data_IF_301411249266
#
_entry.id   IF_301411249266
#
_cell.length_a   1.000
_cell.length_b   1.000
_cell.length_c   1.000
_cell.angle_alpha   90.00
_cell.angle_beta   90.00
_cell.angle_gamma   90.00
#
_symmetry.space_group_name_H-M   'P 1'
#
loop_
_entity.id
_entity.type
_entity.pdbx_description
1 polymer ?
#
# COMPACT_ATOMS: atom_id res chain seq x y z
N UNK A 1 33.92 9.52 -32.67
CA UNK A 1 33.74 9.86 -31.56
C UNK A 1 33.52 10.62 -30.80
N UNK A 2 32.22 9.97 -29.66
CA UNK A 2 31.58 10.01 -28.88
C UNK A 2 32.79 9.94 -27.50
N UNK A 3 32.88 11.21 -27.02
CA UNK A 3 33.34 11.32 -25.61
C UNK A 3 32.01 10.68 -24.72
N UNK A 4 32.60 9.49 -24.27
CA UNK A 4 31.23 9.14 -22.81
C UNK A 4 32.11 10.33 -21.44
N UNK A 5 31.27 11.11 -21.22
CA UNK A 5 31.58 11.80 -19.77
C UNK A 5 30.83 10.91 -19.01
N UNK A 6 31.75 10.22 -18.14
CA UNK A 6 31.56 9.23 -17.07
C UNK A 6 31.48 10.55 -16.11
N UNK A 7 30.67 11.28 -15.36
CA UNK A 7 30.04 11.90 -14.78
C UNK A 7 30.48 10.62 -13.07
N UNK A 8 31.74 10.64 -12.68
CA UNK A 8 31.57 10.32 -11.36
C UNK A 8 30.69 10.54 -10.35
N UNK A 9 29.67 9.77 -10.61
CA UNK A 9 28.45 10.66 -9.43
C UNK A 9 29.21 9.85 -7.79
N UNK A 10 29.92 11.04 -7.26
CA UNK A 10 30.16 10.94 -6.02
C UNK A 10 29.20 10.27 -4.95
N UNK A 11 28.89 9.25 -4.62
CA UNK A 11 28.19 8.59 -3.82
C UNK A 11 27.55 9.23 -2.83
N UNK A 12 27.16 9.91 -2.53
CA UNK A 12 26.96 11.29 -1.33
C UNK A 12 26.23 9.77 -0.02
N UNK A 13 27.24 9.65 0.93
CA UNK A 13 26.69 8.66 1.93
C UNK A 13 25.39 8.69 2.09
N UNK A 14 25.46 7.67 2.59
CA UNK A 14 23.72 7.76 3.47
C UNK A 14 23.18 8.86 4.12
N UNK A 15 21.75 9.18 3.77
CA UNK A 15 20.97 10.64 4.92
C UNK A 15 20.91 10.53 6.14
N UNK A 16 21.22 11.22 7.20
CA UNK A 16 20.93 11.07 8.47
C UNK A 16 19.75 12.11 8.82
N UNK A 17 18.67 11.43 9.63
CA UNK A 17 18.15 12.42 10.50
C UNK A 17 17.65 11.98 12.16
N UNK A 18 17.70 13.00 12.77
CA UNK A 18 17.40 12.31 14.24
C UNK A 18 15.73 12.89 14.39
N UNK A 19 14.93 12.25 15.10
CA UNK A 19 13.97 12.84 15.79
C UNK A 19 13.69 12.45 16.65
N UNK A 20 12.41 12.75 17.69
CA UNK A 20 12.28 12.85 19.44
C UNK A 20 12.48 11.66 19.92
N UNK A 21 12.09 10.22 18.78
CA UNK A 21 12.18 8.66 19.53
C UNK A 21 12.50 7.88 17.97
N UNK A 22 13.13 8.79 17.34
CA UNK A 22 13.76 7.74 16.24
C UNK A 22 15.43 8.25 15.64
N UNK A 23 16.18 7.40 15.21
CA UNK A 23 17.42 7.91 14.65
C UNK A 23 17.61 7.16 13.28
N UNK A 24 16.92 7.81 12.42
CA UNK A 24 17.12 7.63 10.43
C UNK A 24 17.84 7.40 9.79
N UNK A 25 18.32 6.82 9.22
CA UNK A 25 19.44 6.38 8.42
C UNK A 25 18.85 6.04 6.84
N UNK A 26 19.18 6.75 6.05
CA UNK A 26 18.45 6.40 4.51
C UNK A 26 19.42 6.32 3.31
N UNK A 27 19.47 5.81 2.06
CA UNK A 27 20.38 5.49 1.40
C UNK A 27 19.30 5.91 0.00
N UNK A 28 18.09 6.31 -0.52
CA UNK A 28 17.34 6.38 -1.39
C UNK A 28 16.22 7.76 -1.21
N UNK A 29 15.52 7.69 0.53
CA UNK A 29 14.44 8.48 1.05
C UNK A 29 14.78 10.07 1.34
N UNK A 30 14.36 11.07 1.59
CA UNK A 30 14.81 12.14 2.59
C UNK A 30 14.43 11.46 4.19
N UNK A 31 15.60 11.64 5.16
CA UNK A 31 15.33 10.67 6.22
C UNK A 31 14.34 11.40 7.62
N UNK A 32 14.33 13.48 6.85
CA UNK A 32 13.79 13.78 7.67
C UNK A 32 11.89 13.32 7.63
N UNK A 33 11.35 13.22 6.57
CA UNK A 33 10.12 12.72 5.72
C UNK A 33 10.44 11.55 6.17
N UNK A 34 10.95 10.49 6.59
CA UNK A 34 11.17 8.77 7.11
C UNK A 34 10.54 8.95 8.80
N UNK A 35 11.42 9.82 9.31
CA UNK A 35 11.54 9.85 10.54
C UNK A 35 10.12 10.86 11.09
N UNK A 36 9.47 11.39 10.31
CA UNK A 36 8.20 12.31 10.66
C UNK A 36 7.07 11.05 10.42
N UNK A 37 6.89 10.08 9.45
CA UNK A 37 6.13 9.04 9.06
C UNK A 37 6.18 8.18 10.58
N UNK A 38 7.64 7.69 11.02
CA UNK A 38 7.97 6.97 12.44
C UNK A 38 7.30 7.51 13.48
N UNK A 39 7.09 8.66 13.73
CA UNK A 39 6.57 9.84 14.90
C UNK A 39 5.48 9.84 14.89
N UNK A 40 4.35 9.54 13.97
CA UNK A 40 3.03 9.27 13.90
C UNK A 40 2.60 7.56 14.07
N UNK A 41 3.21 7.37 13.48
CA UNK A 41 3.32 5.80 14.02
C UNK A 41 3.56 5.39 15.48
N UNK A 42 4.47 6.08 15.91
CA UNK A 42 4.95 5.59 17.35
C UNK A 42 4.23 6.62 18.18
N UNK A 43 3.20 7.49 18.04
CA UNK A 43 1.87 8.06 18.14
C UNK A 43 0.54 7.06 18.42
N UNK A 44 0.90 6.61 17.61
CA UNK A 44 -0.47 4.83 17.18
C UNK A 44 -0.51 4.18 18.02
N UNK A 45 0.89 3.52 18.24
CA UNK A 45 1.27 2.33 19.08
C UNK A 45 1.47 2.63 20.24
N UNK A 46 1.73 3.96 20.94
CA UNK A 46 1.80 4.20 22.51
C UNK A 46 0.14 5.04 22.80
N UNK A 47 -0.64 4.91 21.96
CA UNK A 47 -1.85 5.15 22.42
C UNK A 47 -2.65 3.49 22.90
N UNK A 48 -2.09 2.86 21.31
CA UNK A 48 -2.38 1.24 21.59
C UNK A 48 -2.18 0.44 22.92
N UNK A 49 -0.73 0.31 22.85
CA UNK A 49 0.00 -0.19 24.00
C UNK A 49 0.00 0.58 25.93
N UNK A 50 -0.51 1.43 25.28
CA UNK A 50 -0.35 2.51 27.17
C UNK A 50 1.07 2.50 27.01
N UNK A 51 2.08 2.43 26.38
CA UNK A 51 3.51 2.85 27.10
C UNK A 51 4.07 2.77 25.19
N UNK A 52 5.46 3.06 25.71
CA UNK A 52 6.40 3.06 24.46
C UNK A 52 7.88 2.59 25.27
N UNK A 53 8.89 2.37 24.04
CA UNK A 53 10.28 2.15 24.29
C UNK A 53 11.13 3.01 24.34
N UNK A 54 11.96 2.62 25.68
CA UNK A 54 12.68 3.69 25.95
C UNK A 54 13.95 4.29 25.21
N UNK A 55 14.35 5.47 24.77
CA UNK A 55 15.32 5.89 24.37
C UNK A 55 14.61 6.17 22.81
N UNK A 56 15.93 6.74 21.90
CA UNK A 56 15.71 6.45 20.33
C UNK A 56 15.62 5.08 19.53
N UNK A 57 14.92 4.81 19.04
CA UNK A 57 15.25 4.04 18.26
C UNK A 57 15.64 3.42 16.56
N UNK A 58 16.15 3.23 16.17
CA UNK A 58 17.66 2.78 14.74
C UNK A 58 16.89 2.32 13.91
N UNK A 59 16.81 2.99 12.72
CA UNK A 59 15.72 2.44 11.68
C UNK A 59 17.28 2.83 10.50
N UNK A 60 17.39 2.01 9.49
CA UNK A 60 18.04 1.94 8.39
C UNK A 60 17.40 1.57 7.20
N UNK A 61 17.69 2.18 6.33
CA UNK A 61 16.39 2.49 5.22
C UNK A 61 17.47 2.25 3.89
N UNK A 62 18.34 1.20 3.17
CA UNK A 62 18.81 1.05 1.98
C UNK A 62 18.43 1.45 0.36
N UNK A 63 19.11 1.27 -0.43
CA UNK A 63 18.61 1.90 -1.44
C UNK A 63 17.95 0.70 -2.01
N UNK A 64 18.45 -0.19 -1.79
CA UNK A 64 18.22 -1.52 -2.65
C UNK A 64 18.78 -2.72 -1.45
N UNK A 65 18.20 -4.29 -2.12
CA UNK A 65 18.27 -5.41 -1.49
C UNK A 65 19.89 -5.78 -1.21
N UNK A 66 20.53 -5.37 -2.11
CA UNK A 66 22.60 -5.69 -2.20
C UNK A 66 22.59 -5.06 -0.94
N UNK A 67 22.38 -3.70 -0.97
CA UNK A 67 23.06 -2.54 0.31
C UNK A 67 22.53 -2.97 1.53
N UNK A 68 21.18 -3.96 1.32
CA UNK A 68 20.53 -4.47 2.60
C UNK A 68 21.22 -5.79 3.34
N UNK A 69 21.67 -6.21 2.03
CA UNK A 69 21.87 -7.69 2.52
C UNK A 69 23.32 -7.66 3.19
N UNK A 70 24.30 -6.91 2.85
CA UNK A 70 25.74 -6.32 3.07
C UNK A 70 25.67 -5.61 4.47
N UNK A 71 24.86 -4.79 5.00
CA UNK A 71 24.31 -4.04 5.96
C UNK A 71 24.27 -5.11 6.92
N UNK A 72 23.40 -6.24 6.94
CA UNK A 72 22.67 -7.13 7.84
C UNK A 72 24.29 -8.03 8.16
N UNK A 73 24.95 -8.12 7.02
CA UNK A 73 26.13 -9.68 7.13
C UNK A 73 27.29 -8.68 7.82
N UNK A 74 27.80 -7.24 7.95
CA UNK A 74 28.29 -6.51 8.78
C UNK A 74 27.75 -6.37 10.11
N UNK A 75 26.67 -6.37 10.64
CA UNK A 75 26.15 -6.55 11.86
C UNK A 75 25.84 -7.81 12.16
N UNK A 76 26.53 -9.05 11.66
CA UNK A 76 26.48 -10.50 11.63
C UNK A 76 25.24 -11.14 11.77
N UNK A 77 24.23 -10.38 11.33
CA UNK A 77 22.77 -11.10 10.97
C UNK A 77 22.93 -11.83 9.51
N UNK A 78 22.06 -12.95 9.82
CA UNK A 78 21.93 -14.08 8.75
C UNK A 78 21.07 -13.37 7.59
N UNK A 79 21.51 -13.98 6.28
CA UNK A 79 20.99 -13.36 5.45
C UNK A 79 19.44 -13.87 5.45
N UNK A 80 18.53 -12.69 4.87
CA UNK A 80 16.96 -12.65 5.14
C UNK A 80 16.54 -12.48 3.80
N UNK A 81 15.54 -13.35 3.48
CA UNK A 81 14.95 -13.51 2.03
C UNK A 81 13.55 -12.50 2.27
N UNK A 82 13.26 -11.38 3.12
CA UNK A 82 12.33 -10.79 3.56
C UNK A 82 12.52 -8.88 2.98
N UNK A 83 12.38 -8.29 2.83
CA UNK A 83 12.02 -7.10 2.27
C UNK A 83 12.68 -6.39 3.98
N UNK A 84 12.32 -6.42 4.50
CA UNK A 84 13.01 -5.62 5.66
C UNK A 84 13.14 -6.67 7.33
N UNK A 85 13.59 -6.15 8.14
CA UNK A 85 13.65 -7.03 9.54
C UNK A 85 14.03 -6.22 10.36
N UNK A 86 13.19 -6.16 11.88
CA UNK A 86 13.68 -6.14 13.18
C UNK A 86 14.73 -7.21 13.74
N UNK A 87 15.91 -6.50 13.66
CA UNK A 87 17.09 -7.02 14.61
C UNK A 87 16.94 -7.01 15.94
N UNK A 88 16.38 -8.02 17.02
CA UNK A 88 16.25 -8.26 18.10
C UNK A 88 17.87 -8.02 18.93
N UNK A 89 18.44 -8.26 18.48
CA UNK A 89 20.37 -8.17 19.22
C UNK A 89 20.61 -7.12 19.59
N UNK A 90 20.63 -5.94 18.17
CA UNK A 90 20.84 -4.72 18.60
C UNK A 90 19.60 -3.50 18.14
N UNK A 91 18.48 -4.28 18.53
CA UNK A 91 17.45 -3.37 18.60
C UNK A 91 17.20 -2.91 17.23
N UNK A 92 17.78 -3.17 16.10
CA UNK A 92 17.99 -2.01 14.77
C UNK A 92 16.78 -2.33 13.26
N UNK A 93 16.53 -1.51 12.89
CA UNK A 93 15.23 -2.04 11.93
C UNK A 93 16.04 -1.68 10.97
N UNK A 94 16.18 -2.39 10.05
CA UNK A 94 16.74 -2.65 8.51
C UNK A 94 15.34 -3.20 7.00
N UNK A 95 15.89 -2.09 6.14
CA UNK A 95 14.47 -2.44 4.95
C UNK A 95 15.51 -1.97 3.94
N UNK A 96 15.25 -2.42 3.03
CA UNK A 96 15.55 -1.66 1.80
C UNK A 96 14.53 -0.92 0.88
N UNK A 97 14.22 0.24 -0.16
CA UNK A 97 13.39 0.51 -1.12
C UNK A 97 12.58 -0.75 -1.81
N UNK A 98 11.37 -0.50 -1.91
CA UNK A 98 10.42 -1.54 -2.67
C UNK A 98 10.09 -1.01 -3.63
N UNK A 99 9.23 -1.99 -4.76
CA UNK A 99 8.99 -1.61 -6.11
C UNK A 99 7.34 0.09 -5.89
N UNK A 100 7.47 0.22 -5.02
CA UNK A 100 6.43 1.11 -4.25
C UNK A 100 6.28 1.95 -3.07
N UNK A 101 6.26 3.13 -3.73
CA UNK A 101 6.00 4.20 -2.51
C UNK A 101 5.60 3.80 -1.50
N UNK A 102 3.91 3.09 -1.90
CA UNK A 102 3.38 2.76 -0.55
C UNK A 102 3.86 1.35 0.05
N UNK A 103 4.38 0.20 -0.61
CA UNK A 103 5.20 -1.12 0.12
C UNK A 103 6.28 -0.28 0.75
N UNK A 104 7.03 0.15 0.07
CA UNK A 104 8.08 0.98 0.88
C UNK A 104 8.01 1.50 2.30
N UNK A 105 6.67 1.80 2.28
CA UNK A 105 5.90 2.67 3.50
C UNK A 105 5.21 1.63 4.71
N UNK A 106 4.34 1.00 3.79
CA UNK A 106 3.59 -0.38 4.45
C UNK A 106 5.09 -1.02 5.31
N UNK A 107 6.49 -1.50 4.98
CA UNK A 107 7.09 -2.08 5.07
C UNK A 107 7.94 -1.62 6.41
N UNK A 108 8.09 -0.43 6.30
CA UNK A 108 8.62 0.48 7.66
C UNK A 108 7.62 0.32 8.67
N UNK A 109 6.38 0.92 8.53
CA UNK A 109 5.65 0.69 9.30
C UNK A 109 5.56 -0.65 10.08
N UNK A 110 5.46 -1.55 9.24
CA UNK A 110 5.43 -3.07 9.43
C UNK A 110 6.55 -3.11 10.58
N UNK A 111 8.01 -3.14 10.31
CA UNK A 111 9.33 -3.51 10.87
C UNK A 111 9.33 -2.95 12.10
N UNK A 112 9.00 -1.32 11.77
CA UNK A 112 8.95 -0.30 13.16
C UNK A 112 7.79 -0.43 14.14
N UNK A 113 6.92 -1.55 13.86
CA UNK A 113 5.84 -2.24 14.96
C UNK A 113 6.36 -3.26 15.51
N UNK A 114 7.25 -4.24 15.10
CA UNK A 114 7.88 -5.07 15.46
C UNK A 114 8.91 -4.85 16.56
N UNK A 115 9.62 -3.72 16.50
CA UNK A 115 10.50 -3.17 16.88
C UNK A 115 9.78 -2.52 18.18
N UNK A 116 8.81 -1.24 18.13
CA UNK A 116 8.12 -0.99 19.22
C UNK A 116 7.45 -1.86 20.11
N UNK A 117 6.80 -3.02 19.88
CA UNK A 117 6.08 -4.01 20.23
C UNK A 117 7.11 -4.85 21.45
N UNK A 118 8.52 -5.09 20.66
CA UNK A 118 9.06 -6.34 21.51
C UNK A 118 9.77 -5.22 22.64
N UNK A 119 9.93 -3.99 22.16
CA UNK A 119 10.79 -3.36 23.04
C UNK A 119 9.95 -2.20 24.17
N UNK A 120 8.82 -2.27 23.88
CA UNK A 120 7.82 -1.74 25.09
C UNK A 120 6.90 -2.85 25.88
N UNK A 121 6.71 -3.61 25.14
CA UNK A 121 5.87 -5.36 25.92
C UNK A 121 6.60 -6.48 25.83
N UNK A 122 7.64 -6.89 25.39
CA UNK A 122 7.97 -8.23 25.75
C UNK A 122 9.16 -8.92 26.20
N UNK A 123 9.88 -7.15 26.68
CA UNK A 123 11.77 -7.51 26.93
C UNK A 123 12.16 -7.78 25.95
N UNK A 124 11.93 -7.17 24.80
CA UNK A 124 12.58 -7.50 22.92
C UNK A 124 13.01 -8.52 23.13
N UNK A 125 11.98 -9.80 23.13
CA UNK A 125 11.58 -11.43 23.22
C UNK A 125 10.48 -11.32 22.25
N UNK A 126 10.71 -12.16 21.01
CA UNK A 126 10.23 -12.40 20.57
C UNK A 126 8.51 -13.44 20.97
N UNK A 127 7.50 -12.97 20.69
CA UNK A 127 5.94 -13.39 21.51
C UNK A 127 6.27 -14.95 20.48
N UNK A 128 5.39 -16.25 21.30
CA UNK A 128 5.70 -17.41 20.51
C UNK A 128 4.63 -17.66 19.17
N UNK A 129 3.40 -16.76 19.23
CA UNK A 129 2.66 -16.80 18.30
C UNK A 129 3.10 -16.08 17.27
N UNK A 130 2.98 -16.47 15.41
CA UNK A 130 3.83 -15.76 14.58
C UNK A 130 2.16 -14.86 13.83
N UNK A 131 0.92 -15.55 14.06
CA UNK A 131 -0.15 -15.13 13.76
C UNK A 131 -0.52 -13.84 14.29
N UNK A 132 -0.25 -13.49 15.92
CA UNK A 132 -0.05 -12.16 16.79
C UNK A 132 0.67 -10.78 16.08
N UNK A 133 2.54 -11.66 15.88
CA UNK A 133 3.31 -10.93 15.86
C UNK A 133 3.52 -10.17 14.50
N UNK A 134 3.08 -11.29 13.57
CA UNK A 134 2.91 -10.89 11.92
C UNK A 134 1.09 -9.75 11.81
N UNK A 135 0.20 -10.59 12.59
CA UNK A 135 -0.67 -9.86 12.42
C UNK A 135 -1.09 -8.36 12.87
N UNK A 136 -0.46 -7.98 14.12
CA UNK A 136 0.34 -6.51 14.65
C UNK A 136 1.00 -5.79 13.44
N UNK A 137 1.76 -6.37 13.00
CA UNK A 137 2.98 -5.62 12.20
C UNK A 137 2.02 -5.03 11.03
N UNK A 138 0.79 -6.20 10.20
CA UNK A 138 0.11 -5.79 9.20
C UNK A 138 -0.46 -4.64 9.48
N UNK A 139 -1.34 -4.93 10.49
CA UNK A 139 -2.39 -4.09 10.88
C UNK A 139 -1.92 -2.82 11.41
N UNK A 140 -0.68 -2.27 11.79
CA UNK A 140 -0.58 -1.04 11.73
C UNK A 140 0.47 -0.47 10.21
N UNK A 141 0.97 -1.61 9.78
CA UNK A 141 1.92 -1.38 8.76
C UNK A 141 0.69 -0.76 7.56
N UNK A 142 -0.59 -1.46 7.46
CA UNK A 142 -1.61 -1.16 6.32
C UNK A 142 -2.29 0.25 6.72
N UNK A 143 -2.26 1.59 6.12
CA UNK A 143 -2.09 2.60 6.18
C UNK A 143 -2.85 3.71 4.93
N UNK A 144 -3.21 4.13 5.40
CA UNK A 144 -3.58 5.58 4.45
C UNK A 144 -3.41 7.16 4.88
N UNK A 145 -3.39 8.08 4.08
CA UNK A 145 -3.20 9.35 4.92
C UNK A 145 -4.94 10.12 4.68
N UNK A 146 -5.09 10.63 5.87
CA UNK A 146 -6.10 11.49 5.94
C UNK A 146 -5.94 13.17 5.28
N UNK A 147 -7.18 13.27 4.42
CA UNK A 147 -7.44 14.57 3.39
C UNK A 147 -7.26 15.73 4.58
N UNK A 148 -5.94 16.28 5.23
CA UNK A 148 -5.65 17.46 6.02
C UNK A 148 -4.50 18.38 5.41
N UNK A 149 -4.31 17.79 3.75
CA UNK A 149 -2.92 19.29 3.64
C UNK A 149 -2.95 18.98 1.70
N UNK A 150 -2.05 20.18 1.35
CA UNK A 150 -2.15 20.77 0.39
C UNK A 150 -1.72 19.63 -0.40
N UNK A 151 -1.77 18.60 -1.87
CA UNK A 151 -1.43 18.41 -2.39
C UNK A 151 -0.24 18.72 -3.22
N UNK A 152 -0.38 19.98 -3.64
CA UNK A 152 0.21 21.42 -4.59
C UNK A 152 1.74 21.16 -4.12
N UNK A 153 2.15 21.29 -2.48
CA UNK A 153 3.09 21.51 -2.24
C UNK A 153 4.62 20.72 -2.34
N UNK A 154 3.84 19.61 -2.37
CA UNK A 154 5.19 18.45 -2.64
C UNK A 154 6.00 18.10 -4.16
N UNK A 155 5.67 18.92 -5.18
CA UNK A 155 6.18 18.68 -5.96
C UNK A 155 6.99 19.68 -6.59
N UNK A 156 7.78 20.55 -5.65
CA UNK A 156 8.87 21.46 -6.57
C UNK A 156 10.13 20.60 -7.13
N UNK A 157 10.33 19.26 -6.85
CA UNK A 157 11.05 18.23 -7.43
C UNK A 157 11.22 18.14 -8.57
N UNK A 158 12.36 17.70 -9.40
CA UNK A 158 12.82 17.52 -10.95
C UNK A 158 11.79 16.27 -11.35
N UNK A 159 10.94 16.14 -11.87
CA UNK A 159 10.18 15.17 -12.29
C UNK A 159 10.87 13.59 -13.04
N UNK A 160 12.31 13.85 -12.94
CA UNK A 160 13.16 12.34 -13.73
C UNK A 160 13.13 11.68 -12.26
N UNK A 161 13.07 11.81 -11.24
CA UNK A 161 12.44 10.74 -10.27
C UNK A 161 11.32 10.84 -9.55
N UNK A 162 10.43 10.13 -9.83
CA UNK A 162 9.49 9.77 -9.09
C UNK A 162 9.49 10.00 -7.70
N UNK A 163 9.32 10.98 -6.66
CA UNK A 163 9.99 10.68 -5.27
C UNK A 163 9.55 10.07 -4.82
N UNK A 164 9.77 8.75 -4.58
CA UNK A 164 9.41 7.94 -3.00
C UNK A 164 9.10 9.12 -1.68
N UNK A 165 9.60 9.72 -1.77
CA UNK A 165 10.08 11.18 -0.39
C UNK A 165 9.17 12.01 -0.55
N UNK A 166 8.33 12.46 -1.39
CA UNK A 166 7.25 13.32 -1.06
C UNK A 166 6.54 12.49 -0.08
N UNK A 167 6.69 12.78 1.29
CA UNK A 167 5.73 12.59 2.33
C UNK A 167 4.05 13.36 2.04
N UNK A 168 3.17 12.93 2.51
CA UNK A 168 1.80 13.23 2.00
C UNK A 168 1.94 14.10 2.92
N UNK A 169 1.48 15.67 2.91
CA UNK A 169 0.22 16.23 3.80
C UNK A 169 -0.32 16.07 4.40
N UNK A 170 -0.60 14.90 5.63
CA UNK A 170 -1.51 14.67 6.61
C UNK A 170 -1.27 13.60 7.48
N UNK A 171 -2.16 13.17 8.09
CA UNK A 171 -2.13 12.35 9.69
C UNK A 171 -2.09 11.09 9.08
N UNK A 172 -1.61 10.23 9.38
CA UNK A 172 -1.27 9.03 9.29
C UNK A 172 -2.18 8.15 9.92
N UNK A 173 -3.20 7.26 9.35
CA UNK A 173 -4.52 6.39 9.92
C UNK A 173 -3.58 5.09 9.23
N UNK A 174 -3.45 4.48 10.47
CA UNK A 174 -3.08 3.14 10.17
C UNK A 174 -4.20 1.67 10.71
N UNK A 175 -4.59 0.45 10.47
CA UNK A 175 -5.70 -0.06 10.89
C UNK A 175 -6.91 -0.50 9.58
N UNK A 176 -6.60 0.10 8.68
CA UNK A 176 -7.27 0.21 7.50
C UNK A 176 -7.29 -0.88 6.23
N UNK A 177 -8.34 -0.65 5.75
CA UNK A 177 -7.90 -1.28 4.27
C UNK A 177 -7.79 -0.62 3.48
N UNK A 178 -6.59 0.14 2.61
CA UNK A 178 -6.74 1.01 1.66
C UNK A 178 -7.46 0.30 0.25
N UNK A 179 -8.24 1.49 -0.29
CA UNK A 179 -9.09 1.05 -1.38
C UNK A 179 -7.77 0.66 -2.84
N UNK A 180 -6.74 0.76 -2.63
CA UNK A 180 -5.82 0.03 -3.30
C UNK A 180 -4.56 -0.66 -2.33
N UNK A 181 -3.56 -1.71 -2.42
CA UNK A 181 -2.39 -1.38 -2.52
C UNK A 181 -1.93 -3.14 -3.76
N UNK A 182 -0.41 -3.11 -3.46
CA UNK A 182 0.14 -3.90 -4.41
C UNK A 182 -0.06 -5.28 -3.82
N UNK A 183 -0.45 -5.99 -2.91
CA UNK A 183 -0.94 -6.79 -1.93
C UNK A 183 -2.18 -6.93 -1.78
N UNK A 184 -2.47 -8.16 -2.58
CA UNK A 184 -4.44 -7.65 -1.99
C UNK A 184 -5.09 -8.58 -0.62
N UNK A 185 -4.43 -8.11 -0.02
CA UNK A 185 -4.50 -9.13 1.50
C UNK A 185 -5.73 -9.50 2.58
N UNK A 186 -6.78 -8.87 1.88
CA UNK A 186 -8.28 -9.11 1.73
C UNK A 186 -8.95 -10.10 1.05
N UNK A 187 -8.34 -10.33 -0.30
CA UNK A 187 -8.84 -11.05 -1.65
C UNK A 187 -7.80 -12.53 -0.63
N UNK A 188 -7.08 -12.48 -1.00
CA UNK A 188 -5.70 -13.48 -0.40
C UNK A 188 -6.06 -14.41 1.19
N UNK A 189 -5.91 -13.73 1.73
CA UNK A 189 -7.01 -13.82 3.19
C UNK A 189 -8.27 -14.86 3.21
N UNK A 190 -9.24 -14.47 1.96
CA UNK A 190 -10.11 -14.98 2.03
C UNK A 190 -10.16 -16.71 0.69
N UNK A 191 -9.42 -16.23 0.15
CA UNK A 191 -8.98 -17.40 -0.80
C UNK A 191 -8.41 -18.72 0.11
N UNK A 192 -7.64 -18.11 1.20
CA UNK A 192 -6.79 -19.16 2.18
C UNK A 192 -7.82 -19.83 2.99
N UNK A 193 -8.97 -19.24 3.45
CA UNK A 193 -9.81 -19.49 4.28
C UNK A 193 -10.86 -20.10 3.81
N UNK A 194 -10.90 -20.43 2.16
CA UNK A 194 -11.78 -21.38 1.62
C UNK A 194 -11.05 -22.37 1.44
N UNK A 195 -9.85 -22.15 0.59
CA UNK A 195 -8.88 -23.53 0.54
C UNK A 195 -9.01 -25.05 1.35
N UNK A 196 -8.76 -23.63 2.97
CA UNK A 196 -8.48 -24.36 3.94
C UNK A 196 -9.91 -25.01 4.58
N UNK A 197 -11.17 -24.44 3.74
CA UNK A 197 -12.95 -24.72 4.84
C UNK A 197 -12.85 -26.60 5.08
N UNK A 198 -12.39 -27.46 4.72
CA UNK A 198 -12.27 -29.13 4.36
C UNK A 198 -11.54 -29.27 5.61
N UNK A 199 -10.73 -28.50 6.79
CA UNK A 199 -9.32 -28.73 7.72
C UNK A 199 -10.61 -27.84 9.02
N UNK A 200 -11.52 -28.34 9.54
CA UNK A 200 -12.80 -27.78 10.51
C UNK A 200 -11.05 -27.01 11.77
N UNK A 201 -10.22 -27.99 12.12
CA UNK A 201 -8.95 -27.57 13.24
C UNK A 201 -7.80 -26.64 12.92
N UNK A 202 -7.90 -26.76 11.57
CA UNK A 202 -6.50 -25.99 11.09
C UNK A 202 -6.40 -24.39 11.61
N UNK A 203 -7.92 -23.33 11.31
CA UNK A 203 -7.69 -22.05 11.95
C UNK A 203 -7.61 -22.22 13.70
N UNK A 204 -7.83 -23.67 14.46
CA UNK A 204 -7.85 -23.54 15.98
C UNK A 204 -6.40 -24.03 15.93
N UNK A 205 -5.61 -24.54 14.76
CA UNK A 205 -4.31 -24.48 15.35
C UNK A 205 -3.52 -23.76 14.91
N UNK A 206 -3.88 -22.92 14.29
CA UNK A 206 -3.18 -21.26 14.03
C UNK A 206 -3.04 -20.55 15.16
N UNK A 207 -4.26 -20.39 15.55
CA UNK A 207 -4.99 -19.43 16.82
C UNK A 207 -3.73 -20.10 18.02
N UNK A 208 -4.03 -21.19 18.38
CA UNK A 208 -2.81 -21.76 18.73
C UNK A 208 -1.43 -22.01 18.86
N UNK A 209 -1.10 -21.63 17.85
CA UNK A 209 0.40 -21.11 17.04
C UNK A 209 1.26 -22.17 16.89
N UNK A 210 -0.06 -23.22 16.47
CA UNK A 210 0.60 -24.46 16.04
C UNK A 210 1.12 -25.25 14.63
N UNK A 211 0.60 -23.81 14.19
CA UNK A 211 0.63 -23.81 12.66
C UNK A 211 0.62 -22.09 12.30
N UNK A 212 1.49 -22.14 10.81
CA UNK A 212 1.38 -20.37 10.25
C UNK A 212 0.79 -20.48 9.21
N UNK A 213 0.30 -19.21 9.66
CA UNK A 213 -0.63 -18.55 8.61
C UNK A 213 0.17 -18.12 7.53
N UNK A 214 -0.31 -17.24 6.89
CA UNK A 214 -0.05 -16.46 5.65
C UNK A 214 -0.02 -14.63 6.40
N UNK A 215 0.34 -14.28 5.71
CA UNK A 215 0.62 -12.86 6.68
C UNK A 215 -0.74 -12.32 6.28
N UNK A 216 -1.33 -12.27 5.10
CA UNK A 216 -2.55 -11.52 4.91
C UNK A 216 -3.63 -12.34 6.29
N UNK A 217 -3.47 -13.49 6.10
CA UNK A 217 -4.37 -14.17 7.19
C UNK A 217 -4.16 -13.71 8.90
N UNK A 218 -2.96 -13.53 9.12
CA UNK A 218 -2.52 -12.96 9.89
C UNK A 218 -2.84 -11.45 10.26
N UNK A 219 -2.87 -10.72 9.10
CA UNK A 219 -3.51 -9.40 9.37
C UNK A 219 -4.92 -9.34 9.01
N UNK A 220 -5.55 -10.45 9.04
CA UNK A 220 -7.23 -10.53 8.75
C UNK A 220 -7.46 -10.84 10.42
N UNK A 221 -7.01 -11.53 11.04
CA UNK A 221 -7.13 -12.41 12.16
C UNK A 221 -6.94 -10.91 13.33
N UNK A 222 -6.01 -10.12 12.82
CA UNK A 222 -5.67 -9.34 14.17
C UNK A 222 -6.69 -7.98 13.77
N UNK A 223 -6.95 -7.83 12.15
CA UNK A 223 -7.92 -6.52 11.95
C UNK A 223 -8.92 -6.94 12.41
N UNK A 224 -10.11 -8.23 12.02
CA UNK A 224 -11.09 -8.51 12.64
C UNK A 224 -11.55 -8.12 13.96
N UNK A 225 -10.25 -8.93 14.53
CA UNK A 225 -10.33 -9.00 16.23
C UNK A 225 -10.65 -7.59 16.90
N UNK A 226 -9.32 -6.54 15.98
CA UNK A 226 -9.18 -5.45 16.31
C UNK A 226 -10.75 -4.35 16.09
N UNK A 227 -11.27 -4.53 15.17
CA UNK A 227 -12.58 -3.67 14.91
C UNK A 227 -13.78 -4.44 15.60
N UNK A 228 -13.59 -5.65 16.48
CA UNK A 228 -15.04 -6.33 16.78
C UNK A 228 -14.71 -5.32 18.00
N UNK A 229 -13.73 -5.38 18.89
CA UNK A 229 -13.69 -4.88 20.18
C UNK A 229 -12.26 -4.63 20.24
N UNK A 230 -12.20 -3.24 20.42
CA UNK A 230 -10.61 -2.85 20.03
C UNK A 230 -9.88 -2.90 21.59
N UNK A 231 -10.90 -2.83 23.02
CA UNK A 231 -10.24 -2.68 24.68
C UNK A 231 -9.87 -4.33 24.45
N UNK A 232 -10.77 -5.51 24.03
CA UNK A 232 -10.83 -6.89 24.07
C UNK A 232 -9.72 -7.67 23.31
N UNK A 233 -9.05 -7.01 22.21
CA UNK A 233 -8.22 -6.89 21.48
C UNK A 233 -6.97 -6.57 21.82
N UNK A 234 -7.18 -5.24 22.42
CA UNK A 234 -5.61 -4.59 23.34
C UNK A 234 -5.49 -5.96 24.71
N UNK A 235 -6.32 -6.28 25.62
CA UNK A 235 -6.30 -6.89 26.74
C UNK A 235 -5.55 -8.50 25.96
N UNK A 236 -5.88 -9.54 25.19
CA UNK A 236 -5.73 -10.21 24.24
C UNK A 236 -4.29 -9.86 24.19
N UNK A 237 -3.90 -8.74 23.16
CA UNK A 237 -2.51 -8.81 22.76
C UNK A 237 -1.72 -8.31 24.49
N UNK A 238 -1.92 -8.24 25.42
CA UNK A 238 -0.90 -7.87 26.75
C UNK A 238 -1.35 -9.59 27.32
N UNK A 239 -2.24 -10.02 27.22
CA UNK A 239 -1.82 -11.78 27.27
C UNK A 239 -0.74 -12.62 26.65
N UNK A 240 -0.63 -12.30 25.04
CA UNK A 240 -0.24 -12.82 24.14
C UNK A 240 1.29 -12.48 24.44
N UNK A 241 1.32 -10.98 24.56
CA UNK A 241 3.10 -10.65 25.31
C UNK A 241 3.35 -10.84 26.71
N UNK A 242 2.58 -11.52 27.40
CA UNK A 242 2.71 -12.41 28.85
C UNK A 242 3.43 -14.23 28.22
N UNK A 243 3.10 -14.36 27.37
CA UNK A 243 3.29 -15.99 27.04
C UNK A 243 2.24 -16.62 27.78
N UNK A 244 0.76 -16.10 27.79
CA UNK A 244 -0.13 -17.02 28.54
C UNK A 244 -0.55 -18.04 26.93
N UNK A 245 -1.33 -19.16 27.12
CA UNK A 245 -1.66 -20.27 26.61
C UNK A 245 -2.64 -18.87 25.01
N UNK A 246 -1.94 -19.22 23.74
CA UNK A 246 -3.05 -18.14 22.91
C UNK A 246 -4.28 -18.89 22.87
N UNK A 247 -4.38 -19.90 22.73
CA UNK A 247 -6.09 -20.21 22.37
C UNK A 247 -6.98 -20.06 23.16
N UNK A 248 -6.71 -20.55 25.16
CA UNK A 248 -7.43 -19.90 26.04
C UNK A 248 -7.47 -18.02 26.25
N UNK A 249 -6.38 -17.49 25.83
CA UNK A 249 -6.44 -16.26 25.79
C UNK A 249 -7.11 -15.39 25.20
N UNK A 250 -7.80 -16.18 23.99
CA UNK A 250 -8.59 -15.40 22.97
C UNK A 250 -9.82 -15.99 23.23
N UNK A 251 -9.83 -17.00 23.80
CA UNK A 251 -11.23 -17.66 24.44
C UNK A 251 -12.04 -17.19 25.61
N UNK A 252 -10.62 -16.38 26.59
CA UNK A 252 -10.88 -15.57 27.95
C UNK A 252 -11.64 -14.51 27.31
N UNK A 253 -11.21 -13.81 26.17
CA UNK A 253 -11.25 -12.22 25.54
C UNK A 253 -12.46 -11.99 24.61
N UNK A 254 -12.67 -13.04 23.82
CA UNK A 254 -13.73 -13.42 22.80
C UNK A 254 -15.27 -14.15 23.06
N UNK A 255 -14.72 -15.14 24.06
CA UNK A 255 -15.58 -16.65 23.67
C UNK A 255 -14.84 -17.50 23.32
N UNK A 256 -15.63 -18.59 23.28
CA UNK A 256 -15.04 -19.96 22.50
C UNK A 256 -15.01 -19.23 20.55
N UNK A 257 -13.92 -20.26 19.89
CA UNK A 257 -14.06 -20.37 18.73
C UNK A 257 -14.87 -21.42 18.18
N UNK A 258 -15.68 -20.56 17.79
CA UNK A 258 -16.97 -21.22 17.11
C UNK A 258 -17.56 -21.62 15.48
N UNK A 259 -17.98 -22.45 15.19
CA UNK A 259 -18.10 -22.06 13.34
C UNK A 259 -18.93 -20.59 12.97
N UNK A 260 -19.34 -20.31 13.59
CA UNK A 260 -20.75 -18.43 13.96
C UNK A 260 -19.34 -17.49 13.74
N UNK A 261 -18.17 -18.32 14.64
CA UNK A 261 -16.61 -17.02 14.42
C UNK A 261 -16.30 -16.73 13.18
N UNK A 262 -15.64 -18.03 12.03
CA UNK A 262 -15.03 -18.29 11.48
C UNK A 262 -16.34 -17.75 10.02
N UNK A 263 -17.44 -17.51 10.61
CA UNK A 263 -18.70 -17.39 9.43
C UNK A 263 -18.77 -15.68 9.58
N UNK A 264 -18.16 -15.40 10.74
CA UNK A 264 -18.25 -13.61 11.31
C UNK A 264 -16.80 -13.27 10.18
N UNK A 265 -15.78 -13.64 10.62
CA UNK A 265 -14.92 -13.91 9.90
C UNK A 265 -14.75 -13.53 8.41
N UNK A 266 -15.04 -14.19 7.98
CA UNK A 266 -15.12 -14.66 6.34
C UNK A 266 -16.15 -13.74 5.75
N UNK A 267 -17.45 -13.41 6.52
CA UNK A 267 -18.03 -12.14 6.06
C UNK A 267 -17.15 -10.78 6.55
N UNK A 268 -16.53 -10.71 7.50
CA UNK A 268 -16.27 -9.45 7.78
C UNK A 268 -15.16 -8.96 6.65
N UNK A 269 -13.98 -10.17 6.31
CA UNK A 269 -12.80 -9.94 5.23
C UNK A 269 -13.60 -9.83 3.74
N UNK A 270 -14.85 -10.50 3.65
CA UNK A 270 -15.97 -10.13 1.85
C UNK A 270 -16.43 -8.64 2.35
N UNK A 271 -17.01 -8.16 3.04
CA UNK A 271 -17.28 -6.90 3.72
C UNK A 271 -15.87 -5.86 3.34
N UNK A 272 -14.64 -6.10 3.79
CA UNK A 272 -13.08 -5.25 3.49
C UNK A 272 -12.64 -5.17 2.44
N UNK A 273 -12.90 -5.93 1.30
CA UNK A 273 -12.44 -6.00 0.33
C UNK A 273 -11.54 -4.43 -0.58
N UNK A 274 -10.79 -4.34 -0.74
CA UNK A 274 -10.23 -3.41 -1.85
C UNK A 274 -11.37 -3.12 -3.40
N UNK A 275 -11.63 -2.24 -3.69
CA UNK A 275 -12.05 -2.60 -5.12
C UNK A 275 -11.47 -2.83 -6.23
N UNK A 276 -10.05 -2.08 -5.97
CA UNK A 276 -8.65 -1.80 -7.13
C UNK A 276 -8.23 -2.85 -6.96
N UNK A 277 -7.48 -3.26 -8.11
CA UNK A 277 -6.57 -4.50 -8.03
C UNK A 277 -4.90 -3.21 -9.33
N UNK A 278 -3.78 -3.37 -8.50
CA UNK A 278 -2.78 -2.90 -8.89
C UNK A 278 -2.48 -4.16 -10.64
N UNK A 279 -2.46 -3.44 -11.78
CA UNK A 279 -2.00 -3.90 -12.87
C UNK A 279 -0.75 -4.03 -13.17
N UNK A 280 -0.04 -2.10 -13.40
CA UNK A 280 1.36 -1.97 -13.14
C UNK A 280 1.29 -1.22 -11.98
N UNK A 281 2.62 -1.23 -11.68
CA UNK A 281 3.19 -1.02 -9.86
C UNK A 281 2.56 0.99 -9.40
N UNK A 282 2.84 1.25 -8.59
CA UNK A 282 2.85 2.43 -7.94
C UNK A 282 1.37 3.17 -7.64
N UNK A 283 0.62 2.44 -6.86
CA UNK A 283 -1.13 3.02 -7.16
C UNK A 283 -1.12 3.31 -5.24
N UNK A 284 -1.81 4.69 -4.82
CA UNK A 284 -2.26 4.19 -3.06
C UNK A 284 -3.25 5.22 -3.45
N UNK A 285 -4.04 4.70 -1.80
CA UNK A 285 -4.80 5.83 -1.72
C UNK A 285 -4.53 7.12 -0.93
N UNK A 286 -4.98 7.96 -0.94
CA UNK A 286 -4.67 9.18 -0.02
C UNK A 286 -5.88 10.30 0.24
N UNK A 287 -6.68 9.89 1.22
CA UNK A 287 -7.93 10.31 1.27
C UNK A 287 -9.11 10.10 0.69
N UNK A 288 -10.02 10.50 -0.05
CA UNK A 288 -10.71 10.23 -1.01
C UNK A 288 -10.38 9.80 -2.25
N UNK A 289 -9.16 9.89 -2.87
CA UNK A 289 -8.48 10.26 -3.76
C UNK A 289 -7.40 8.78 -4.06
N UNK A 290 -7.31 8.58 -5.25
CA UNK A 290 -6.40 7.63 -5.84
C UNK A 290 -5.07 8.44 -6.70
N UNK A 291 -4.11 7.65 -6.34
CA UNK A 291 -3.12 8.52 -6.10
C UNK A 291 -2.29 7.11 -7.31
N UNK A 292 -1.95 7.71 -8.93
CA UNK A 292 -0.96 7.18 -9.45
C UNK A 292 0.81 7.76 -9.41
N UNK A 293 1.81 7.34 -9.20
CA UNK A 293 2.86 7.71 -9.97
C UNK A 293 3.38 6.48 -10.77
N UNK A 294 4.01 7.08 -11.50
CA UNK A 294 4.91 6.24 -12.32
C UNK A 294 6.30 6.81 -13.84
N UNK A 295 7.13 6.64 -13.63
CA UNK A 295 7.89 7.05 -14.55
C UNK A 295 7.59 6.17 -15.82
N UNK A 296 6.97 5.06 -15.91
CA UNK A 296 6.78 5.13 -17.36
C UNK A 296 5.09 4.68 -17.91
N UNK A 297 4.69 3.70 -17.29
CA UNK A 297 3.03 3.26 -17.44
C UNK A 297 2.80 2.80 -15.96
N UNK A 298 1.51 3.46 -15.38
CA UNK A 298 0.62 2.33 -13.87
C UNK A 298 -0.54 2.01 -14.28
N UNK A 299 -1.53 1.08 -13.88
CA UNK A 299 -2.65 1.06 -14.23
C UNK A 299 -3.22 0.29 -12.93
N UNK A 300 -4.33 0.91 -12.62
CA UNK A 300 -5.49 -0.15 -11.76
C UNK A 300 -6.64 -0.11 -12.19
N UNK A 301 -7.76 -1.32 -12.36
CA UNK A 301 -8.79 -1.47 -12.86
C UNK A 301 -9.44 -1.58 -11.54
N UNK A 302 -10.80 -1.47 -11.62
CA UNK A 302 -11.95 -1.72 -10.53
C UNK A 302 -11.98 -3.55 -10.58
N UNK A 303 -11.89 -3.85 -9.75
CA UNK A 303 -12.13 -5.78 -9.60
C UNK A 303 -13.55 -6.08 -10.14
N UNK A 304 -15.02 -5.54 -9.46
CA UNK A 304 -16.61 -5.50 -10.08
C UNK A 304 -16.31 -4.75 -11.31
N UNK A 305 -17.49 -5.39 -12.36
CA UNK A 305 -17.97 -4.79 -13.26
C UNK A 305 -17.88 -3.53 -12.69
N UNK A 306 -18.00 -2.64 -13.79
CA UNK A 306 -18.92 -0.98 -13.81
C UNK A 306 -18.97 -0.67 -15.00
N UNK A 307 -20.39 -0.43 -15.25
CA UNK A 307 -20.88 0.45 -16.72
C UNK A 307 -20.84 1.87 -16.59
N UNK A 308 -20.37 2.80 -15.23
CA UNK A 308 -19.74 3.85 -15.36
C UNK A 308 -18.35 4.22 -14.36
N UNK A 309 -16.98 4.77 -14.80
CA UNK A 309 -16.77 5.36 -14.10
C UNK A 309 -16.29 6.56 -14.68
N UNK A 310 -16.25 8.05 -13.64
CA UNK A 310 -15.64 9.30 -13.50
C UNK A 310 -14.84 9.43 -12.44
N UNK A 311 -13.88 10.39 -12.98
CA UNK A 311 -13.16 11.25 -12.11
C UNK A 311 -11.86 12.21 -12.88
N UNK A 312 -12.11 13.45 -11.90
CA UNK A 312 -10.93 14.54 -11.93
C UNK A 312 -9.16 14.13 -11.36
N UNK A 313 -8.64 14.74 -12.65
CA UNK A 313 -7.46 14.57 -12.37
C UNK A 313 -6.36 16.00 -11.86
N UNK A 314 -5.82 15.74 -10.75
CA UNK A 314 -4.91 16.39 -10.16
C UNK A 314 -3.84 16.22 -10.06
N UNK A 315 -2.65 17.12 -11.26
CA UNK A 315 -1.31 16.54 -11.41
C UNK A 315 -0.40 17.20 -10.73
N UNK A 316 0.43 16.16 -9.83
CA UNK A 316 1.61 16.81 -9.30
C UNK A 316 2.14 18.34 -9.51
N UNK A 317 2.16 18.17 -10.79
CA UNK A 317 3.16 19.76 -11.98
C UNK A 317 3.58 19.35 -13.01
N UNK A 318 4.24 20.25 -13.64
CA UNK A 318 5.22 19.70 -14.65
C UNK A 318 4.11 18.83 -16.06
N UNK A 319 4.79 18.55 -16.88
CA UNK A 319 4.50 17.36 -17.96
C UNK A 319 3.61 16.65 -17.16
N UNK A 320 2.24 16.21 -17.48
CA UNK A 320 1.77 15.02 -17.14
C UNK A 320 0.67 14.45 -18.16
N UNK A 321 0.03 13.38 -18.47
CA UNK A 321 -0.39 12.21 -19.08
C UNK A 321 -1.08 10.79 -18.18
N UNK A 322 -2.45 11.52 -17.97
CA UNK A 322 -3.19 10.56 -16.89
C UNK A 322 -4.72 10.45 -17.91
N UNK A 323 -5.35 9.40 -17.31
CA UNK A 323 -6.69 9.21 -17.48
C UNK A 323 -7.71 8.02 -16.70
N UNK A 324 -8.24 7.67 -18.11
CA UNK A 324 -9.02 6.14 -17.67
C UNK A 324 -8.80 5.11 -18.20
N UNK A 325 -9.01 3.88 -17.92
CA UNK A 325 -8.90 2.70 -19.27
C UNK A 325 -10.24 1.85 -19.11
N UNK A 326 -10.50 1.60 -20.06
CA UNK A 326 -12.19 0.65 -20.13
C UNK A 326 -11.60 -0.13 -21.33
N UNK A 327 -12.60 -1.30 -21.45
CA UNK A 327 -12.41 -2.70 -22.04
C UNK A 327 -11.02 -3.43 -21.47
N UNK A 328 -10.99 -3.58 -20.03
CA UNK A 328 -9.56 -4.21 -19.75
C UNK A 328 -10.20 -5.63 -19.44
N UNK A 329 -9.06 -6.46 -20.51
CA UNK A 329 -9.42 -7.96 -20.11
C UNK A 329 -8.05 -8.03 -19.65
N UNK A 330 -6.84 -8.17 -19.71
CA UNK A 330 -5.65 -8.25 -19.20
C UNK A 330 -4.37 -7.22 -19.96
N UNK A 331 -3.49 -7.66 -19.26
CA UNK A 331 -2.66 -6.55 -19.81
C UNK A 331 -1.85 -6.59 -21.14
N UNK A 332 -2.58 -7.00 -22.00
CA UNK A 332 -2.30 -6.86 -23.02
C UNK A 332 -3.17 -6.87 -24.09
N UNK A 333 -4.66 -6.54 -24.15
CA UNK A 333 -6.17 -5.73 -24.43
C UNK A 333 -6.84 -5.23 -23.58
N UNK A 334 -6.43 -3.86 -23.86
CA UNK A 334 -7.47 -2.74 -23.36
C UNK A 334 -7.24 -1.38 -24.20
N UNK A 335 -8.00 -0.62 -23.73
CA UNK A 335 -8.29 0.67 -24.17
C UNK A 335 -7.84 2.04 -23.22
N UNK A 336 -6.79 2.89 -23.78
CA UNK A 336 -6.88 4.06 -22.74
C UNK A 336 -7.69 5.29 -23.09
N UNK A 337 -8.12 6.60 -22.18
CA UNK A 337 -8.63 7.80 -22.49
C UNK A 337 -7.41 8.53 -21.76
N UNK A 338 -6.39 9.02 -22.44
CA UNK A 338 -5.46 9.72 -22.58
C UNK A 338 -5.63 11.54 -22.20
N UNK A 339 -5.55 12.14 -20.98
CA UNK A 339 -5.46 13.38 -21.14
C UNK A 339 -3.98 14.11 -21.06
N UNK A 340 -3.62 15.13 -21.27
CA UNK A 340 -2.35 15.62 -20.72
C UNK A 340 -2.22 17.10 -20.60
N UNK A 341 -1.41 18.09 -20.14
CA UNK A 341 -0.99 19.30 -19.87
C UNK A 341 -1.04 20.75 -21.16
N UNK A 342 -0.98 19.79 -22.30
CA UNK A 342 -1.18 20.38 -23.53
C UNK A 342 -2.88 20.83 -24.10
N UNK A 343 -3.64 19.90 -22.83
CA UNK A 343 -5.19 20.01 -23.36
C UNK A 343 -5.65 18.97 -24.57
N UNK A 344 -4.38 17.98 -25.09
CA UNK A 344 -4.63 17.18 -26.17
C UNK A 344 -5.14 15.82 -25.06
N UNK A 345 -6.50 14.96 -25.74
CA UNK A 345 -6.91 14.14 -25.64
C UNK A 345 -6.67 12.84 -26.32
N UNK A 346 -6.46 11.73 -26.39
CA UNK A 346 -6.01 10.31 -27.36
C UNK A 346 -6.78 9.41 -26.68
N UNK A 347 -7.14 8.23 -27.75
CA UNK A 347 -8.20 7.34 -27.28
C UNK A 347 -7.25 6.17 -27.93
N UNK A 348 -6.27 5.46 -27.23
CA UNK A 348 -5.12 4.53 -27.54
C UNK A 348 -5.94 2.87 -27.37
N UNK A 349 -5.76 2.16 -28.15
CA UNK A 349 -5.55 0.62 -28.19
C UNK A 349 -4.34 -0.18 -27.79
N UNK A 350 -4.74 -1.26 -26.40
CA UNK A 350 -3.82 -1.82 -26.42
C UNK A 350 -4.01 -2.92 -27.16
N UNK A 351 -3.01 -3.92 -27.97
CA UNK A 351 -3.30 -5.48 -28.75
C UNK A 351 -2.46 -6.08 -28.60
N UNK A 352 -2.13 -6.76 -28.14
CA UNK A 352 -0.67 -7.69 -27.98
C UNK A 352 0.33 -6.43 -27.03
N UNK A 353 1.37 -6.21 -27.77
CA UNK A 353 2.53 -5.66 -27.47
C UNK A 353 2.45 -4.59 -28.47
N UNK A 354 1.30 -4.63 -29.43
CA UNK A 354 1.33 -3.19 -29.86
C UNK A 354 0.25 -2.06 -29.53
N UNK A 355 0.92 -0.73 -29.99
CA UNK A 355 0.13 0.37 -29.28
C UNK A 355 -0.57 1.33 -30.57
N UNK A 356 -2.15 1.00 -30.50
CA UNK A 356 -2.55 2.32 -31.41
C UNK A 356 -3.02 2.94 -31.56
N UNK A 357 -3.20 3.99 -32.18
CA UNK A 357 -3.83 5.33 -31.89
C UNK A 357 -5.73 4.98 -32.60
N UNK A 358 -6.25 4.98 -31.68
CA UNK A 358 -7.87 4.97 -32.45
C UNK A 358 -8.05 7.30 -32.54
N UNK A 359 -8.17 7.40 -31.87
CA UNK A 359 -8.58 9.21 -31.72
C UNK A 359 -7.52 9.64 -30.88
N UNK A 360 -7.58 10.85 -32.04
CA UNK A 360 -6.64 11.62 -31.04
C UNK A 360 -7.05 13.22 -31.52
N UNK A 361 -7.33 14.40 -30.36
CA UNK A 361 -8.20 15.82 -30.20
C UNK A 361 -7.66 16.62 -29.81
N UNK A 362 -7.44 17.72 -30.35
CA UNK A 362 -6.66 18.74 -29.09
C UNK A 362 -8.31 19.63 -28.65
N UNK A 363 -8.63 19.76 -27.22
CA UNK A 363 -10.13 19.91 -26.58
C UNK A 363 -9.68 22.13 -26.59
N UNK A 364 -11.03 23.04 -27.18
CA UNK A 364 -10.91 24.09 -26.91
C UNK A 364 -10.67 24.72 -25.68
N UNK A 365 -11.41 24.04 -24.90
CA UNK A 365 -10.88 23.85 -23.54
C UNK A 365 -10.62 22.87 -22.35
N UNK A 366 -9.39 23.05 -21.99
CA UNK A 366 -8.80 21.50 -21.33
C UNK A 366 -9.85 21.37 -20.30
N UNK A 367 -10.01 19.87 -20.18
CA UNK A 367 -10.93 19.69 -19.16
C UNK A 367 -9.87 18.48 -18.32
N UNK A 368 -9.93 18.82 -16.86
CA UNK A 368 -9.35 17.86 -16.35
C UNK A 368 -10.28 16.36 -15.71
N UNK A 369 -11.22 16.75 -16.12
CA UNK A 369 -12.82 15.52 -15.60
C UNK A 369 -12.89 14.86 -16.75
N UNK A 370 -12.97 13.51 -16.53
CA UNK A 370 -13.33 12.59 -17.78
C UNK A 370 -14.36 11.75 -17.42
N UNK A 371 -15.14 11.08 -18.38
CA UNK A 371 -16.18 9.80 -17.72
C UNK A 371 -16.03 8.54 -19.37
N UNK A 372 -16.22 7.30 -18.37
CA UNK A 372 -16.08 6.36 -19.09
C UNK A 372 -17.89 5.64 -19.24
N UNK A 373 -18.38 5.35 -19.79
CA UNK A 373 -19.95 5.10 -19.25
C UNK A 373 -20.35 3.86 -20.46
N UNK A 374 -20.91 2.95 -20.28
CA UNK A 374 -21.77 2.13 -21.00
C UNK A 374 -23.08 2.76 -21.59
N UNK A 375 -23.03 3.15 -23.05
CA UNK A 375 -24.30 3.23 -23.88
C UNK A 375 -24.99 2.45 -24.85
N UNK A 376 -25.63 1.47 -24.20
CA UNK A 376 -25.84 0.00 -24.80
C UNK A 376 -24.49 -1.01 -25.09
N UNK A 377 -24.44 -0.97 -26.16
CA UNK A 377 -22.89 -2.51 -26.24
C UNK A 377 -21.63 -1.49 -26.73
N UNK A 378 -21.54 -0.12 -26.49
CA UNK A 378 -20.69 0.26 -26.34
C UNK A 378 -20.35 1.11 -25.30
N UNK A 379 -18.78 1.54 -25.48
CA UNK A 379 -18.06 2.55 -24.18
C UNK A 379 -18.25 4.11 -25.05
N UNK A 380 -19.02 4.76 -24.36
CA UNK A 380 -18.51 6.50 -24.96
C UNK A 380 -17.76 7.25 -23.45
N UNK A 381 -16.54 7.58 -24.17
CA UNK A 381 -15.29 8.20 -23.78
C UNK A 381 -16.15 9.79 -23.83
N UNK A 382 -16.29 10.40 -22.70
CA UNK A 382 -16.44 11.95 -22.24
C UNK A 382 -15.06 12.82 -21.46
N UNK A 383 -14.56 13.86 -21.84
CA UNK A 383 -13.83 14.58 -21.23
C UNK A 383 -14.54 16.53 -21.00
N UNK A 384 -15.19 16.53 -20.05
CA UNK A 384 -15.78 17.62 -19.91
C UNK A 384 -17.51 17.52 -19.94
N UNK A 385 -17.97 18.06 -20.94
CA UNK A 385 -19.33 17.51 -21.83
C UNK A 385 -19.21 16.84 -22.90
N UNK A 386 -18.40 17.23 -23.73
CA UNK A 386 -17.70 16.95 -24.56
C UNK A 386 -17.76 14.51 -24.97
N UNK A 387 -18.60 14.17 -25.75
CA UNK A 387 -17.93 13.03 -25.69
C UNK A 387 -17.14 12.50 -27.32
N UNK A 388 -15.92 12.10 -26.70
CA UNK A 388 -14.59 12.07 -27.63
C UNK A 388 -14.87 10.91 -28.49
N UNK A 389 -15.20 9.37 -28.64
CA UNK A 389 -15.56 8.34 -29.35
C UNK A 389 -16.60 7.50 -28.49
N UNK A 390 -17.35 6.50 -29.30
CA UNK A 390 -17.84 5.48 -29.05
C UNK A 390 -17.04 4.21 -29.42
N UNK A 391 -17.03 3.22 -29.08
CA UNK A 391 -15.90 2.17 -29.34
C UNK A 391 -16.69 0.83 -28.64
N UNK A 392 -16.51 -0.50 -29.31
CA UNK A 392 -17.48 -1.41 -28.85
C UNK A 392 -16.67 -2.24 -28.22
N UNK A 393 -16.25 -2.43 -26.72
CA UNK A 393 -15.26 -2.99 -25.98
C UNK A 393 -16.05 -3.65 -24.95
N UNK A 394 -14.90 -5.06 -24.49
CA UNK A 394 -15.59 -5.21 -23.32
C UNK A 394 -14.54 -5.78 -22.29
N UNK A 395 -14.93 -5.46 -20.97
CA UNK A 395 -14.45 -5.79 -19.95
C UNK A 395 -13.84 -4.79 -18.77
N UNK A 396 -13.51 -4.16 -17.75
CA UNK A 396 -13.12 -3.23 -16.53
C UNK A 396 -12.93 -2.12 -16.82
N UNK A 397 -13.02 -1.41 -15.83
CA UNK A 397 -13.17 0.30 -15.84
C UNK A 397 -11.72 0.45 -14.90
N UNK A 398 -10.83 1.35 -15.43
CA UNK A 398 -9.70 1.88 -14.29
C UNK A 398 -9.02 3.31 -14.92
N UNK A 399 -7.88 3.34 -13.55
CA UNK A 399 -7.14 4.87 -14.39
C UNK A 399 -5.72 4.41 -14.36
N UNK A 400 -4.88 5.45 -15.33
CA UNK A 400 -3.78 5.34 -15.76
C UNK A 400 -3.09 6.47 -15.78
N UNK A 401 -1.89 6.18 -15.70
CA UNK A 401 -0.85 7.42 -15.63
C UNK A 401 0.52 7.28 -16.23
N UNK A 402 0.70 7.70 -17.01
CA UNK A 402 2.02 8.00 -17.64
C UNK A 402 3.13 8.61 -17.46
N UNK A 403 4.20 8.44 -17.00
CA UNK A 403 5.50 8.92 -16.91
C UNK A 403 5.10 10.41 -15.97
N UNK A 404 4.26 10.52 -14.73
CA UNK A 404 3.95 11.66 -14.57
C UNK A 404 3.29 10.61 -13.03
N UNK A 405 2.77 11.92 -11.81
CA UNK A 405 2.39 12.04 -10.78
C UNK A 405 1.32 12.43 -11.08
N UNK A 406 -0.02 11.84 -10.51
CA UNK A 406 -1.72 12.66 -10.35
C UNK A 406 -2.37 11.74 -9.69
N UNK A 407 -3.26 12.65 -8.77
CA UNK A 407 -4.22 12.18 -7.99
C UNK A 407 -5.64 12.02 -8.58
N UNK A 408 -6.84 11.27 -8.52
CA UNK A 408 -7.47 10.88 -8.98
C UNK A 408 -8.73 11.04 -8.15
N UNK A 409 -9.41 12.58 -8.26
CA UNK A 409 -10.42 12.83 -7.04
C UNK A 409 -11.77 12.62 -7.85
N UNK A 410 -12.81 12.75 -6.82
CA UNK A 410 -14.23 12.63 -7.34
C UNK A 410 -14.65 11.58 -8.07
N UNK A 411 -14.01 10.09 -7.52
CA UNK A 411 -13.94 9.01 -8.40
C UNK A 411 -15.73 8.53 -7.96
N UNK A 412 -16.09 8.44 -8.83
CA UNK A 412 -17.89 8.00 -9.00
C UNK A 412 -17.84 6.95 -9.87
N UNK A 413 -18.49 5.63 -9.34
CA UNK A 413 -18.73 4.23 -10.15
C UNK A 413 -20.05 3.98 -9.98
N UNK A 414 -20.23 3.34 -11.12
CA UNK A 414 -22.00 2.79 -11.22
C UNK A 414 -21.43 0.92 -11.47
N UNK A 415 -22.28 0.27 -11.15
CA UNK A 415 -22.44 -0.86 -12.02
C UNK A 415 -22.82 -1.11 -13.12
#
# INVERSE_FOLDING_TARGET
MISLVLAAVLAAGPATAATEHYDVRTGGLDPAAVGAILEQLHGCLADFFGKAPAGRLPVELFADAAEFGRALDSDGHPAIAGGGYYAPENRKVYLYTQPSAYFTRQLLLHEATHQFHFLSSTGNRKPRTTWHIEGLAELFGMHNWADDGDFAAAATGSPASCPLAATPSGRLRCGVVPAVSLEDYPATALAELRERAGQPDWLRRVLAGQVEASRPLCWALAHFLFHRDRSAFRDLVCRLDRDEDPLESLQGTFGAFTPTLLDDLRRWIGDHQQPWSVVWIEWQESGEALEGCSQTLGLIVHKAPLDRLEAAIEPAGGRWRAGGVFGFRDESDFHLVELSDSGSVRVIRRAGSQWQAVRARRLPHPSRRFAIERRGEQWAVLVGEETICKLDASGRLGLYVDACRARFSSIATSP
#
